data_IF_800705793495
#
_entry.id   IF_800705793495
#
_cell.length_a   1.000
_cell.length_b   1.000
_cell.length_c   1.000
_cell.angle_alpha   90.00
_cell.angle_beta   90.00
_cell.angle_gamma   90.00
#
_symmetry.space_group_name_H-M   'P 1'
#
loop_
_entity.id
_entity.type
_entity.pdbx_description
1 polymer ?
#
# COMPACT_ATOMS: atom_id res chain seq x y z
N UNK A 1 -26.86 16.57 6.79
CA UNK A 1 -26.26 16.61 7.93
C UNK A 1 -24.80 16.70 8.18
N UNK A 2 -24.05 17.85 8.76
CA UNK A 2 -22.75 18.00 9.00
C UNK A 2 -22.15 16.80 9.57
N UNK A 3 -21.41 16.18 9.61
CA UNK A 3 -20.03 15.89 9.89
C UNK A 3 -20.27 15.81 11.65
N UNK A 4 -20.58 14.84 12.79
CA UNK A 4 -19.71 15.37 14.02
C UNK A 4 -18.15 14.45 14.14
N UNK A 5 -17.95 14.24 12.97
CA UNK A 5 -16.01 13.99 13.25
C UNK A 5 -15.82 14.94 13.74
N UNK A 6 -14.50 14.81 14.36
CA UNK A 6 -13.83 15.68 15.45
C UNK A 6 -12.17 15.90 15.16
N UNK A 7 -11.72 14.74 14.19
CA UNK A 7 -10.67 14.42 13.41
C UNK A 7 -10.23 14.99 12.52
N UNK A 8 -9.35 15.51 12.03
CA UNK A 8 -8.56 15.60 10.81
C UNK A 8 -8.17 14.71 9.64
N UNK A 9 -8.48 14.46 9.06
CA UNK A 9 -8.57 13.31 8.13
C UNK A 9 -8.06 14.05 6.61
N UNK A 10 -6.87 13.64 6.05
CA UNK A 10 -6.23 13.93 5.16
C UNK A 10 -6.34 12.33 4.03
N UNK A 11 -6.27 12.69 2.85
CA UNK A 11 -5.93 11.48 1.98
C UNK A 11 -5.17 12.34 0.55
N UNK A 12 -3.74 11.58 0.96
CA UNK A 12 -3.10 11.68 -0.19
C UNK A 12 -2.94 10.47 -1.19
N UNK A 13 -3.69 10.74 -2.37
CA UNK A 13 -3.39 9.79 -3.44
C UNK A 13 -2.07 9.70 -4.00
N UNK A 14 -1.47 8.93 -4.21
CA UNK A 14 0.08 8.67 -4.58
C UNK A 14 -0.23 8.01 -5.96
N UNK A 15 -0.83 6.68 -6.15
CA UNK A 15 -1.30 5.89 -7.34
C UNK A 15 -1.42 4.70 -7.07
N UNK A 16 -2.38 3.97 -8.33
CA UNK A 16 -3.00 2.84 -8.05
C UNK A 16 -4.09 2.71 -6.76
N UNK A 17 -3.96 1.57 -6.12
CA UNK A 17 -4.87 1.91 -4.74
C UNK A 17 -3.70 2.04 -3.49
N UNK A 18 -2.36 2.93 -3.97
CA UNK A 18 -1.51 3.61 -2.93
C UNK A 18 -2.44 5.17 -2.25
N UNK A 19 -2.36 5.29 -1.14
CA UNK A 19 -2.78 6.72 -0.64
C UNK A 19 -2.02 6.38 0.63
N UNK A 20 -1.91 7.90 1.15
CA UNK A 20 -1.49 7.84 2.51
C UNK A 20 -2.94 8.59 3.27
N UNK A 21 -3.69 7.59 4.56
CA UNK A 21 -4.40 8.30 4.89
C UNK A 21 -3.91 8.63 6.23
N UNK A 22 -4.01 9.95 6.41
CA UNK A 22 -3.84 10.68 7.75
C UNK A 22 -4.82 10.67 8.28
N UNK A 23 -4.87 10.64 9.63
CA UNK A 23 -5.73 10.67 11.07
C UNK A 23 -5.29 11.26 11.82
N UNK A 24 -5.50 12.57 12.36
CA UNK A 24 -4.94 13.63 13.39
C UNK A 24 -3.00 13.48 13.72
N UNK A 25 -2.81 13.39 12.56
CA UNK A 25 -0.81 12.65 12.27
C UNK A 25 -0.25 11.39 12.65
N UNK A 26 -2.10 10.34 12.42
CA UNK A 26 -1.27 9.10 12.36
C UNK A 26 -1.64 9.02 10.58
N UNK A 27 -0.14 7.98 10.06
CA UNK A 27 -0.08 8.57 8.76
C UNK A 27 0.04 7.05 8.27
N UNK A 28 -1.22 5.95 7.49
CA UNK A 28 -1.33 4.82 7.35
C UNK A 28 -1.18 4.55 6.07
N UNK A 29 -0.18 3.80 5.09
CA UNK A 29 -0.24 4.08 4.07
C UNK A 29 -1.07 2.56 3.51
N UNK A 30 -1.86 3.05 2.33
CA UNK A 30 -2.17 1.52 1.55
C UNK A 30 -1.57 1.03 0.50
N UNK A 31 -2.04 0.06 0.29
CA UNK A 31 -1.68 -0.92 -1.13
C UNK A 31 -0.35 -0.37 -1.59
N UNK A 32 0.76 -0.52 -0.99
CA UNK A 32 2.09 -0.30 -1.43
C UNK A 32 2.64 -0.28 -2.76
N UNK A 33 2.47 0.30 -3.65
CA UNK A 33 3.10 0.07 -4.97
C UNK A 33 3.80 1.26 -5.67
N UNK A 34 5.19 1.09 -6.40
CA UNK A 34 6.01 2.22 -6.64
C UNK A 34 6.90 1.88 -7.67
N UNK A 35 6.66 1.08 -8.46
CA UNK A 35 6.90 0.51 -9.89
C UNK A 35 6.91 1.66 -11.19
N UNK A 36 7.77 1.83 -11.76
CA UNK A 36 7.86 3.07 -12.63
C UNK A 36 7.12 2.67 -13.88
N UNK A 37 6.52 4.15 -14.48
CA UNK A 37 5.97 3.71 -15.47
C UNK A 37 5.99 3.28 -16.78
N UNK A 38 5.91 2.31 -17.37
CA UNK A 38 6.28 1.09 -18.08
C UNK A 38 7.01 -0.08 -17.89
N UNK A 39 6.92 -0.39 -16.40
CA UNK A 39 6.78 -1.41 -15.69
C UNK A 39 5.92 -2.73 -16.49
N UNK A 40 6.21 -3.81 -17.19
CA UNK A 40 5.18 -4.92 -17.41
C UNK A 40 5.32 -6.06 -16.42
N UNK A 41 4.22 -6.33 -16.42
CA UNK A 41 3.50 -7.74 -15.38
C UNK A 41 3.82 -8.51 -15.88
N UNK A 42 3.80 -9.95 -15.78
CA UNK A 42 3.34 -10.55 -16.71
C UNK A 42 1.82 -11.56 -15.71
N UNK A 43 0.88 -11.44 -17.04
CA UNK A 43 -0.25 -12.33 -16.48
C UNK A 43 -0.56 -13.65 -16.92
N UNK A 44 -1.50 -14.40 -16.34
CA UNK A 44 -1.71 -15.72 -16.54
C UNK A 44 -2.42 -15.95 -18.29
N UNK A 45 -2.98 -14.04 -18.64
CA UNK A 45 -3.51 -14.40 -20.32
C UNK A 45 -3.02 -13.13 -20.48
N UNK A 46 -2.47 -13.65 -22.06
CA UNK A 46 -1.69 -11.98 -22.70
C UNK A 46 -2.99 -11.15 -23.05
N UNK A 47 -2.96 -9.55 -22.60
CA UNK A 47 -2.09 -9.10 -22.45
C UNK A 47 -1.22 -8.56 -21.38
N UNK A 48 -0.02 -8.72 -21.32
CA UNK A 48 0.98 -8.22 -19.87
C UNK A 48 0.22 -6.81 -19.42
N UNK A 49 -0.01 -6.68 -17.94
CA UNK A 49 -0.09 -5.74 -17.35
C UNK A 49 0.70 -4.71 -17.59
N UNK A 50 0.56 -2.77 -18.22
CA UNK A 50 1.46 -2.07 -18.05
C UNK A 50 0.86 -1.04 -17.49
N UNK A 51 2.23 -0.66 -16.50
CA UNK A 51 1.80 0.93 -15.95
C UNK A 51 1.99 1.73 -16.42
N UNK A 52 1.16 2.77 -16.25
CA UNK A 52 0.92 3.51 -17.50
C UNK A 52 1.68 4.95 -16.84
N UNK A 53 1.27 4.49 -15.46
CA UNK A 53 1.79 6.18 -14.41
C UNK A 53 2.46 5.29 -13.14
N UNK A 54 3.74 6.58 -13.22
CA UNK A 54 4.63 6.19 -12.32
C UNK A 54 3.96 7.10 -10.58
N UNK A 55 4.49 6.28 -9.31
CA UNK A 55 3.94 6.89 -8.16
C UNK A 55 4.17 8.58 -8.45
N UNK A 56 3.37 9.48 -7.92
CA UNK A 56 3.34 10.49 -7.49
C UNK A 56 4.49 10.71 -6.73
N UNK A 57 4.82 10.37 -5.71
CA UNK A 57 5.58 10.11 -4.45
C UNK A 57 6.58 8.84 -4.66
N UNK A 58 7.99 9.84 -4.38
CA UNK A 58 8.70 8.30 -4.38
C UNK A 58 9.14 7.76 -2.69
N UNK A 59 9.66 6.17 -2.48
CA UNK A 59 9.91 5.61 -1.58
C UNK A 59 10.20 6.68 -0.16
N UNK A 60 11.56 7.26 -0.82
CA UNK A 60 12.29 8.24 0.16
C UNK A 60 11.50 9.59 0.67
N UNK A 61 10.27 9.97 -0.14
CA UNK A 61 9.84 11.32 -0.20
C UNK A 61 8.98 11.13 1.13
N UNK A 62 7.94 9.76 1.24
CA UNK A 62 6.70 8.97 1.82
C UNK A 62 6.94 10.26 3.57
N UNK A 63 6.03 10.73 4.15
CA UNK A 63 6.40 11.11 5.11
C UNK A 63 6.37 10.03 6.75
N UNK A 64 6.66 9.66 7.74
CA UNK A 64 6.61 8.56 9.00
C UNK A 64 5.28 8.11 8.74
N UNK A 65 5.55 6.81 8.04
CA UNK A 65 4.57 5.80 8.11
C UNK A 65 4.19 5.06 9.32
N UNK A 66 3.11 4.99 9.69
CA UNK A 66 3.13 4.29 10.96
C UNK A 66 2.29 3.03 10.80
N UNK A 67 1.58 2.67 9.73
CA UNK A 67 1.10 1.70 9.66
C UNK A 67 0.98 1.39 7.94
N UNK A 68 0.91 0.11 7.57
CA UNK A 68 0.45 -0.43 6.42
C UNK A 68 -1.15 -0.67 5.78
N UNK A 69 -1.72 -0.60 5.55
CA UNK A 69 -3.11 -1.29 5.12
C UNK A 69 -2.90 -2.21 4.13
N UNK A 70 -3.03 -3.27 3.69
CA UNK A 70 -2.81 -3.94 2.72
C UNK A 70 -3.79 -4.87 2.43
N UNK A 71 -4.78 -4.24 1.97
CA UNK A 71 -5.81 -5.34 1.11
C UNK A 71 -5.32 -6.84 0.96
N UNK A 72 -4.73 -7.13 0.36
CA UNK A 72 -4.08 -8.75 -0.14
C UNK A 72 -2.64 -8.42 -1.09
N UNK A 73 -2.14 -9.27 -0.97
CA UNK A 73 -0.66 -9.63 -1.09
C UNK A 73 -0.16 -10.10 -2.91
N UNK A 74 -1.38 -10.56 -3.24
CA UNK A 74 -0.96 -11.34 -4.21
C UNK A 74 -1.23 -10.90 -5.88
N UNK A 75 -1.89 -9.60 -5.49
CA UNK A 75 -1.91 -8.56 -7.03
C UNK A 75 -0.70 -7.28 -6.93
N UNK A 76 -0.45 -7.69 -7.69
CA UNK A 76 1.06 -6.35 -7.95
C UNK A 76 0.75 -5.39 -8.48
N UNK A 77 -0.42 -5.02 -9.11
CA UNK A 77 -1.42 -3.52 -8.60
C UNK A 77 -1.56 -3.09 -7.62
N UNK A 78 -1.34 -3.85 -6.29
CA UNK A 78 -1.56 -3.19 -4.29
C UNK A 78 -0.30 -3.85 -3.77
N UNK A 79 0.31 -4.56 -4.42
CA UNK A 79 1.77 -4.93 -3.57
C UNK A 79 2.78 -5.71 -5.18
N UNK A 80 4.10 -4.54 -5.22
CA UNK A 80 5.10 -4.73 -5.61
C UNK A 80 6.19 -4.66 -5.23
N UNK A 81 7.38 -5.33 -5.48
CA UNK A 81 8.67 -5.77 -4.86
C UNK A 81 9.36 -4.60 -4.24
N UNK A 82 8.97 -3.27 -4.37
CA UNK A 82 9.29 -2.00 -3.88
C UNK A 82 8.58 -1.37 -2.65
N UNK A 83 7.21 -1.88 -2.77
CA UNK A 83 5.87 -1.55 -1.74
C UNK A 83 6.26 -2.99 -0.35
N UNK A 84 6.83 -4.09 -1.31
CA UNK A 84 6.76 -5.37 -0.04
C UNK A 84 8.20 -4.80 1.22
N UNK A 85 8.64 -4.03 0.35
CA UNK A 85 10.28 -3.94 1.59
C UNK A 85 9.89 -2.60 2.33
N UNK A 86 8.45 -2.16 2.30
CA UNK A 86 8.56 -1.07 3.17
C UNK A 86 7.32 -2.15 4.33
N UNK A 87 6.59 -3.33 4.04
CA UNK A 87 6.35 -4.15 5.07
C UNK A 87 7.59 -4.87 6.42
N UNK A 88 8.48 -4.80 6.31
CA UNK A 88 9.41 -4.88 7.25
C UNK A 88 9.73 -3.77 7.67
N UNK A 89 9.38 -4.19 9.49
CA UNK A 89 9.96 -3.15 10.06
C UNK A 89 8.78 -2.15 10.48
N UNK A 90 7.45 -2.30 9.82
CA UNK A 90 6.19 -1.56 10.16
C UNK A 90 5.12 -2.54 10.65
N UNK A 91 4.00 -1.76 11.13
CA UNK A 91 2.85 -2.60 11.26
C UNK A 91 1.92 -2.75 10.35
N UNK A 92 1.41 -3.95 9.87
CA UNK A 92 0.42 -4.14 8.71
C UNK A 92 -0.68 -4.73 9.08
N UNK A 93 -1.39 -4.33 8.41
CA UNK A 93 -2.72 -4.89 8.66
C UNK A 93 -3.60 -5.38 7.46
N UNK A 94 -3.94 -6.37 7.41
CA UNK A 94 -4.28 -7.65 6.15
C UNK A 94 -5.25 -8.34 6.66
N UNK A 95 -5.61 -9.27 5.45
CA UNK A 95 -7.14 -10.23 5.51
C UNK A 95 -5.72 -11.32 6.60
N UNK A 96 -6.50 -12.39 7.32
CA UNK A 96 -5.98 -13.42 7.45
C UNK A 96 -5.53 -14.51 6.40
N UNK A 97 -5.74 -14.72 5.41
CA UNK A 97 -4.64 -15.08 4.37
C UNK A 97 -3.56 -14.24 3.86
N UNK A 98 -3.75 -13.34 3.34
CA UNK A 98 -2.73 -12.41 3.68
C UNK A 98 -1.66 -12.30 4.66
N UNK A 99 -2.08 -13.01 5.63
CA UNK A 99 -1.02 -12.88 6.98
C UNK A 99 -0.54 -13.85 6.55
N UNK A 100 -1.04 -14.97 6.63
CA UNK A 100 -0.38 -16.75 6.49
C UNK A 100 0.57 -16.14 5.45
N UNK A 101 0.06 -15.81 4.15
CA UNK A 101 1.06 -15.84 3.33
C UNK A 101 2.15 -14.80 3.10
N UNK A 102 2.69 -13.75 4.12
CA UNK A 102 2.94 -13.24 4.20
C UNK A 102 4.34 -13.38 5.09
N UNK A 103 3.88 -14.65 6.05
CA UNK A 103 4.64 -15.37 7.19
C UNK A 103 6.05 -15.83 6.55
N UNK A 104 7.39 -15.27 7.06
CA UNK A 104 7.05 -15.20 9.12
C UNK A 104 7.26 -13.83 9.29
N UNK A 105 6.73 -12.75 8.38
CA UNK A 105 6.54 -11.55 8.83
C UNK A 105 6.10 -11.14 10.50
N UNK A 106 6.78 -10.41 11.26
CA UNK A 106 6.57 -10.68 12.79
C UNK A 106 5.46 -9.69 13.15
N UNK A 107 5.35 -8.37 12.30
CA UNK A 107 4.54 -7.25 11.93
C UNK A 107 3.45 -7.45 11.80
N UNK A 108 3.09 -8.37 10.57
CA UNK A 108 2.31 -8.54 9.57
C UNK A 108 0.80 -9.38 10.37
N UNK A 109 -0.21 -8.48 10.50
CA UNK A 109 -1.72 -9.29 11.35
C UNK A 109 -2.27 -8.93 10.39
N UNK A 110 -3.02 -10.62 10.37
CA UNK A 110 -4.73 -10.84 9.63
C UNK A 110 -5.60 -9.89 10.69
N UNK A 111 -6.80 -9.23 10.38
CA UNK A 111 -7.99 -9.17 10.73
C UNK A 111 -8.84 -10.07 10.16
#
# INVERSE_FOLDING_TARGET
MASTFKSDVEITHIGTATAILSINGINMLTDPFFSPAGTQWPTSMEPMLEITESSAMALHDLPVIDAVLLSHENHFDNLDDLGRQLLDGRRVLTTPDGAKNLAPRPAVHGL
#
